data_IF_810547811622
#
_entry.id   IF_810547811622
#
_cell.length_a   1.000
_cell.length_b   1.000
_cell.length_c   1.000
_cell.angle_alpha   90.00
_cell.angle_beta   90.00
_cell.angle_gamma   90.00
#
_symmetry.space_group_name_H-M   'P 1'
#
loop_
_entity.id
_entity.type
_entity.pdbx_description
1 polymer ?
#
# COMPACT_ATOMS: atom_id res chain seq x y z
N UNK A 1 16.48 -3.96 6.85
CA UNK A 1 15.20 -3.45 7.67
C UNK A 1 14.01 -3.10 6.53
N UNK A 2 13.65 -3.84 5.95
CA UNK A 2 12.42 -3.54 4.69
C UNK A 2 11.59 -2.72 5.27
N UNK A 3 11.10 -1.17 4.65
CA UNK A 3 10.10 -0.52 5.20
C UNK A 3 8.97 -0.55 4.60
N UNK A 4 8.26 -1.81 5.09
CA UNK A 4 7.28 -2.04 4.68
C UNK A 4 5.57 -0.83 5.30
N UNK A 5 6.00 0.53 4.17
CA UNK A 5 5.13 1.03 4.55
C UNK A 5 4.14 1.43 3.66
N UNK A 6 2.60 1.62 3.54
CA UNK A 6 1.69 0.73 2.80
C UNK A 6 1.02 2.15 2.95
N UNK A 7 -0.08 2.79 1.97
CA UNK A 7 -1.32 3.81 1.81
C UNK A 7 -2.49 3.09 1.55
N UNK A 8 -3.34 3.24 2.06
CA UNK A 8 -4.72 2.45 2.18
C UNK A 8 -5.01 2.94 0.25
N UNK A 9 -5.71 2.40 -0.36
CA UNK A 9 -6.35 2.61 -1.73
C UNK A 9 -5.12 2.17 -2.45
N UNK A 10 -5.26 1.81 -3.79
CA UNK A 10 -4.51 1.70 -4.82
C UNK A 10 -3.93 2.92 -5.34
N UNK A 11 -2.40 2.73 -5.75
CA UNK A 11 -1.50 4.35 -6.02
C UNK A 11 -1.72 4.75 -7.37
N UNK A 12 -3.12 4.44 -8.21
CA UNK A 12 -3.24 5.14 -9.32
C UNK A 12 -4.60 6.39 -8.77
N UNK A 13 -5.24 6.03 -7.73
CA UNK A 13 -6.14 6.83 -6.98
C UNK A 13 -5.39 7.98 -6.53
N UNK A 14 -4.13 7.62 -6.00
CA UNK A 14 -3.34 9.20 -6.02
C UNK A 14 -2.70 10.55 -6.96
N UNK A 15 -3.16 9.48 -8.01
CA UNK A 15 -2.76 10.25 -9.86
C UNK A 15 -3.56 10.93 -10.37
N UNK A 16 -4.90 10.44 -10.11
CA UNK A 16 -6.36 11.23 -10.79
C UNK A 16 -6.47 12.62 -10.39
N UNK A 17 -6.13 13.23 -9.03
CA UNK A 17 -6.11 14.55 -8.05
C UNK A 17 -5.13 15.23 -8.25
N UNK A 18 -4.51 15.61 -9.35
CA UNK A 18 -4.18 16.42 -9.82
C UNK A 18 -3.90 17.31 -11.10
N UNK A 19 -5.50 18.04 -11.39
CA UNK A 19 -5.19 19.12 -12.32
C UNK A 19 -6.07 20.39 -11.46
N UNK A 20 -5.38 21.18 -11.52
CA UNK A 20 -5.51 22.77 -10.51
C UNK A 20 -6.24 22.86 -9.31
N UNK A 21 -4.96 23.61 -8.65
CA UNK A 21 -5.17 25.00 -7.65
C UNK A 21 -4.79 24.32 -6.21
N UNK A 22 -4.80 23.49 -5.54
CA UNK A 22 -4.13 23.42 -4.32
C UNK A 22 -3.70 22.25 -4.15
N UNK A 23 -2.05 22.52 -3.07
CA UNK A 23 -1.17 21.06 -2.90
C UNK A 23 -1.81 20.05 -2.54
N UNK A 24 -2.92 19.28 -2.79
CA UNK A 24 -3.15 18.26 -2.15
C UNK A 24 -2.06 16.92 -2.11
N UNK A 25 -0.78 17.70 -1.27
CA UNK A 25 -0.89 16.24 -0.91
C UNK A 25 -1.61 15.50 -0.28
N UNK A 26 -2.54 14.58 -0.52
CA UNK A 26 -2.91 13.61 0.10
C UNK A 26 -2.02 12.80 0.47
N UNK A 27 -1.66 13.27 1.90
CA UNK A 27 -0.63 12.96 3.02
C UNK A 27 -0.45 11.52 2.62
N UNK A 28 0.82 11.10 2.07
CA UNK A 28 1.14 9.68 1.82
C UNK A 28 1.59 9.66 3.38
N UNK A 29 0.18 9.49 4.49
CA UNK A 29 0.39 8.72 5.96
C UNK A 29 0.34 7.29 5.68
N UNK A 30 1.84 6.85 5.10
CA UNK A 30 2.06 5.58 5.18
C UNK A 30 2.35 5.05 6.36
N UNK A 31 1.37 4.00 6.58
CA UNK A 31 1.04 3.14 7.84
C UNK A 31 2.12 2.18 7.41
N UNK A 32 2.63 1.69 8.78
CA UNK A 32 3.46 0.52 8.77
C UNK A 32 2.89 -1.22 8.53
N UNK A 33 2.84 -1.82 7.31
CA UNK A 33 2.39 -2.70 7.28
C UNK A 33 2.54 -3.75 8.09
N UNK A 34 1.42 -4.38 9.16
CA UNK A 34 2.25 -5.59 9.38
C UNK A 34 1.96 -7.24 9.21
N UNK A 35 3.34 -7.06 8.81
CA UNK A 35 4.12 -8.69 7.86
C UNK A 35 3.81 -9.54 9.38
N UNK A 36 2.99 -10.14 9.37
CA UNK A 36 3.29 -11.52 10.64
C UNK A 36 4.03 -12.20 10.09
N UNK A 37 4.99 -12.70 10.31
CA UNK A 37 5.65 -13.71 9.43
C UNK A 37 5.59 -14.95 9.83
N UNK A 38 4.52 -14.91 10.48
CA UNK A 38 3.69 -16.74 10.72
C UNK A 38 2.60 -16.56 9.37
N UNK A 39 2.70 -16.16 8.29
CA UNK A 39 1.91 -16.11 7.56
C UNK A 39 2.08 -17.64 6.63
N UNK A 40 1.50 -18.09 7.13
CA UNK A 40 1.19 -19.70 6.26
C UNK A 40 0.53 -19.48 4.85
N UNK A 41 -0.28 -18.24 4.62
CA UNK A 41 -0.50 -18.23 3.37
C UNK A 41 -1.44 -16.53 3.22
N UNK A 42 -2.00 -16.18 2.35
CA UNK A 42 -2.62 -14.79 2.28
C UNK A 42 -4.44 -15.61 2.32
N UNK A 43 -5.69 -14.87 3.30
CA UNK A 43 -6.82 -15.04 2.66
C UNK A 43 -6.98 -14.49 1.56
N UNK A 44 -7.57 -14.63 0.87
CA UNK A 44 -8.17 -14.11 -0.61
C UNK A 44 -9.38 -13.26 -0.26
N UNK A 45 -8.85 -12.07 0.46
CA UNK A 45 -9.58 -11.28 0.73
C UNK A 45 -9.05 -9.57 -0.50
N UNK A 46 -9.64 -9.47 -1.18
CA UNK A 46 -9.47 -8.35 -1.53
C UNK A 46 -9.47 -6.69 -1.23
N UNK A 47 -8.69 -6.16 -0.37
CA UNK A 47 -8.07 -4.97 0.30
C UNK A 47 -7.36 -4.24 -0.50
N UNK A 48 -7.32 -3.31 -1.31
CA UNK A 48 -6.17 -2.64 -1.94
C UNK A 48 -5.28 -1.93 -1.23
N UNK A 49 -3.68 -2.02 -1.56
CA UNK A 49 -2.84 -0.84 -0.73
C UNK A 49 -1.79 -1.00 -1.64
N UNK A 50 -1.67 0.61 -1.40
CA UNK A 50 -0.18 1.21 -2.13
C UNK A 50 0.76 0.90 -1.42
N UNK A 51 1.70 -0.05 -2.16
CA UNK A 51 2.98 -0.29 -1.87
C UNK A 51 3.96 1.64 -2.02
N UNK A 52 4.95 1.34 -1.21
CA UNK A 52 6.01 2.55 -1.47
C UNK A 52 7.05 2.04 -2.65
N UNK A 53 6.82 1.43 -3.28
CA UNK A 53 8.09 1.06 -4.78
C UNK A 53 6.32 1.33 -5.40
N UNK A 54 5.53 1.94 -5.29
CA UNK A 54 4.37 2.32 -6.09
C UNK A 54 4.08 1.82 -6.80
N UNK A 55 3.27 0.03 -6.24
CA UNK A 55 3.14 -1.18 -6.47
C UNK A 55 1.53 -1.23 -5.96
N UNK A 56 0.48 -1.37 -6.31
CA UNK A 56 -0.64 -1.70 -5.87
C UNK A 56 -1.02 -3.03 -5.67
N UNK A 57 -1.03 -3.43 -4.25
CA UNK A 57 -1.04 -5.46 -3.58
C UNK A 57 -2.59 -5.37 -3.36
N UNK A 58 -3.10 -6.57 -3.96
CA UNK A 58 -4.41 -6.95 -3.63
C UNK A 58 -4.43 -6.95 -2.19
N UNK A 59 -3.64 -7.08 -1.40
CA UNK A 59 -3.89 -6.55 0.45
C UNK A 59 -2.70 -6.70 0.91
N UNK A 60 -2.66 -6.26 2.39
CA UNK A 60 -1.56 -5.90 2.59
C UNK A 60 -0.20 -7.44 2.92
N UNK A 61 -1.67 -8.79 3.15
CA UNK A 61 -0.54 -9.93 3.10
C UNK A 61 0.46 -10.41 2.20
N UNK A 62 -0.67 -9.59 0.59
CA UNK A 62 0.42 -10.06 -0.37
C UNK A 62 1.55 -9.12 -0.78
N UNK A 63 1.19 -7.91 0.19
CA UNK A 63 2.18 -7.17 -0.17
C UNK A 63 3.58 -8.21 0.92
N UNK A 64 3.65 -8.43 2.14
CA UNK A 64 4.09 -9.20 2.85
C UNK A 64 5.10 -10.05 2.37
N UNK A 65 4.11 -10.99 1.37
CA UNK A 65 4.76 -12.19 0.86
C UNK A 65 5.64 -11.79 0.05
N UNK A 66 4.99 -11.06 -1.05
CA UNK A 66 6.03 -10.61 -2.26
C UNK A 66 7.58 -9.42 -1.75
N UNK A 67 7.04 -9.03 -0.72
CA UNK A 67 8.37 -7.85 -0.01
C UNK A 67 9.03 -8.50 0.96
N UNK A 68 9.40 -9.86 1.23
CA UNK A 68 10.50 -10.03 2.30
C UNK A 68 11.99 -9.68 2.32
#
# INVERSE_FOLDING_TARGET
MNLHKIHSNDCHLVRTAVIFLSNTSAKLVGRKASCNDALVGCPRIYDPVCGMDGITYSSECNLCAENR
#
